data_IF_981983660055
#
_entry.id   IF_981983660055
#
_cell.length_a   1.000
_cell.length_b   1.000
_cell.length_c   1.000
_cell.angle_alpha   90.00
_cell.angle_beta   90.00
_cell.angle_gamma   90.00
#
_symmetry.space_group_name_H-M   'P 1'
#
loop_
_entity.id
_entity.type
_entity.pdbx_description
1 polymer ?
#
# COMPACT_ATOMS: atom_id res chain seq x y z
N UNK A 1 2.78 -23.69 24.25
CA UNK A 1 2.46 -22.81 24.50
C UNK A 1 3.44 -21.85 22.99
N UNK A 2 2.60 -21.55 22.04
CA UNK A 2 3.53 -21.26 20.87
C UNK A 2 3.81 -19.49 20.75
N UNK A 3 5.11 -19.82 20.53
CA UNK A 3 5.88 -18.87 20.22
C UNK A 3 5.12 -17.47 18.57
N UNK A 4 4.35 -16.58 18.74
CA UNK A 4 4.39 -16.18 17.41
C UNK A 4 5.37 -16.02 16.78
N UNK A 5 5.13 -15.42 15.46
CA UNK A 5 5.55 -15.64 14.15
C UNK A 5 6.17 -14.22 14.00
N UNK A 6 7.41 -13.39 14.05
CA UNK A 6 7.96 -12.31 14.19
C UNK A 6 7.29 -11.82 12.83
N UNK A 7 7.30 -10.36 12.65
CA UNK A 7 6.39 -9.21 11.45
C UNK A 7 7.45 -9.61 10.70
N UNK A 8 8.91 -9.46 10.62
CA UNK A 8 10.00 -9.22 9.89
C UNK A 8 10.47 -10.50 9.94
N UNK A 9 9.95 -11.92 9.83
CA UNK A 9 10.88 -13.46 10.18
C UNK A 9 10.61 -13.60 8.14
N UNK A 10 11.82 -14.13 8.10
CA UNK A 10 11.52 -14.32 6.60
C UNK A 10 10.69 -15.02 5.91
N UNK A 11 10.02 -14.88 4.78
CA UNK A 11 8.96 -15.65 3.94
C UNK A 11 7.62 -15.97 5.06
N UNK A 12 7.54 -15.89 6.14
CA UNK A 12 6.58 -16.25 6.73
C UNK A 12 6.08 -14.94 7.71
N UNK A 13 7.22 -13.91 7.58
CA UNK A 13 6.56 -12.62 8.82
C UNK A 13 5.13 -11.88 8.06
N UNK A 14 4.40 -11.27 8.66
CA UNK A 14 3.35 -10.77 8.16
C UNK A 14 4.19 -9.30 7.40
N UNK A 15 5.16 -9.17 7.26
CA UNK A 15 5.86 -8.05 6.53
C UNK A 15 7.21 -8.30 5.43
N UNK A 16 6.72 -9.27 5.50
CA UNK A 16 8.27 -10.22 4.16
C UNK A 16 7.79 -10.23 3.00
N UNK A 17 6.66 -9.65 2.53
CA UNK A 17 6.27 -9.05 1.43
C UNK A 17 5.86 -7.73 0.89
N UNK A 18 5.71 -6.49 2.24
CA UNK A 18 5.54 -5.41 2.75
C UNK A 18 6.55 -4.18 1.69
N UNK A 19 5.67 -3.40 0.87
CA UNK A 19 6.15 -2.35 0.33
C UNK A 19 5.48 -0.89 1.10
N UNK A 20 6.54 -0.08 1.50
CA UNK A 20 5.66 0.96 1.88
C UNK A 20 6.33 2.41 1.09
N UNK A 21 7.96 2.30 0.77
CA UNK A 21 8.35 3.38 0.07
C UNK A 21 7.38 3.48 -1.11
N UNK A 22 7.15 4.88 -2.04
CA UNK A 22 7.01 4.75 -3.32
C UNK A 22 7.25 4.35 -4.28
N UNK A 23 8.54 4.52 -4.86
CA UNK A 23 9.84 3.65 -5.52
C UNK A 23 9.54 2.11 -5.66
N UNK A 24 9.63 1.43 -4.39
CA UNK A 24 9.07 0.16 -4.29
C UNK A 24 8.11 -0.10 -4.65
N UNK A 25 6.70 0.59 -4.17
CA UNK A 25 5.57 0.38 -4.65
C UNK A 25 5.31 0.57 -6.00
N UNK A 26 5.76 1.40 -6.53
CA UNK A 26 5.85 1.61 -8.30
C UNK A 26 6.79 0.87 -9.23
N UNK A 27 7.71 -0.05 -8.40
CA UNK A 27 8.01 -1.28 -9.43
C UNK A 27 7.81 -2.30 -9.19
N UNK A 28 6.69 -2.81 -8.00
CA UNK A 28 6.43 -4.19 -8.02
C UNK A 28 4.71 -3.94 -8.57
N UNK A 29 4.19 -2.71 -8.67
CA UNK A 29 3.27 -2.52 -9.27
C UNK A 29 3.68 -2.65 -11.18
N UNK A 30 4.92 -2.32 -11.42
CA UNK A 30 5.26 -2.73 -12.81
C UNK A 30 5.69 -3.98 -13.03
N UNK A 31 6.12 -4.56 -12.18
CA UNK A 31 7.30 -5.68 -12.07
C UNK A 31 7.41 -6.42 -10.78
N UNK A 32 7.02 -7.03 -10.09
CA UNK A 32 7.05 -7.63 -8.74
C UNK A 32 8.14 -8.05 -8.82
N UNK A 33 9.17 -8.98 -9.90
CA UNK A 33 10.61 -9.05 -9.45
C UNK A 33 11.60 -8.24 -9.33
N UNK A 34 10.95 -7.21 -9.41
CA UNK A 34 12.07 -5.93 -9.08
C UNK A 34 12.16 -5.88 -7.42
N UNK A 35 11.11 -6.10 -6.18
CA UNK A 35 11.13 -6.60 -5.20
C UNK A 35 11.04 -7.46 -4.52
N UNK A 36 10.77 -8.71 -5.32
CA UNK A 36 10.05 -10.30 -4.44
C UNK A 36 10.85 -11.00 -5.69
N UNK A 37 11.84 -11.49 -4.82
CA UNK A 37 12.63 -12.86 -5.04
C UNK A 37 11.77 -13.82 -5.47
N UNK A 38 10.61 -14.01 -4.10
CA UNK A 38 9.73 -15.15 -4.20
C UNK A 38 8.31 -15.00 -4.12
N UNK A 39 7.49 -15.24 -4.92
CA UNK A 39 6.34 -15.49 -5.53
C UNK A 39 5.29 -15.55 -4.45
N UNK A 40 4.93 -14.78 -3.40
CA UNK A 40 3.96 -15.08 -2.08
C UNK A 40 3.14 -16.16 -1.92
N UNK A 41 2.32 -16.03 -3.72
CA UNK A 41 1.56 -16.83 -3.59
C UNK A 41 1.99 -18.57 -3.23
N UNK A 42 3.21 -18.53 -3.75
CA UNK A 42 3.99 -19.94 -3.99
C UNK A 42 3.85 -20.86 -2.43
N UNK A 43 3.40 -19.46 -1.55
CA UNK A 43 3.60 -20.21 0.19
C UNK A 43 2.55 -19.78 1.06
N UNK A 44 1.27 -19.86 -0.44
CA UNK A 44 -0.12 -19.50 0.19
C UNK A 44 -0.16 -18.38 0.69
N UNK A 45 0.43 -16.68 0.81
CA UNK A 45 0.37 -15.68 0.78
C UNK A 45 -0.81 -14.94 -0.13
N UNK A 46 -1.97 -14.45 0.39
CA UNK A 46 -2.63 -13.76 -0.67
C UNK A 46 -2.20 -11.99 -0.89
N UNK A 47 -2.54 -11.87 -2.21
CA UNK A 47 -1.55 -10.32 -2.27
C UNK A 47 -2.43 -8.98 -2.25
N UNK A 48 -2.67 -7.65 -1.83
CA UNK A 48 -1.22 -7.15 -1.67
C UNK A 48 -0.74 -6.66 -0.84
N UNK A 49 0.35 -6.63 -0.10
CA UNK A 49 0.77 -5.65 0.97
C UNK A 49 1.52 -4.32 0.33
N UNK A 50 0.89 -3.86 -0.35
CA UNK A 50 1.44 -2.28 -0.85
C UNK A 50 0.37 -1.54 0.69
N UNK A 51 1.48 -1.64 1.74
CA UNK A 51 1.30 -0.76 3.17
C UNK A 51 1.31 0.70 2.50
N UNK A 52 0.11 1.71 2.61
CA UNK A 52 -0.05 2.97 2.29
C UNK A 52 0.82 3.71 3.60
N UNK A 53 1.50 4.42 3.70
CA UNK A 53 2.32 5.40 4.55
C UNK A 53 2.02 6.69 3.98
N UNK A 54 3.22 7.85 5.05
CA UNK A 54 3.20 8.79 4.52
C UNK A 54 4.88 8.86 3.13
N UNK A 55 5.17 8.46 3.26
CA UNK A 55 6.25 7.54 2.39
C UNK A 55 5.59 6.65 0.91
N UNK A 56 4.66 6.39 0.39
CA UNK A 56 4.28 6.21 -0.35
C UNK A 56 3.45 6.72 -1.33
N UNK A 57 4.02 6.49 -2.88
CA UNK A 57 3.49 7.12 -3.55
C UNK A 57 2.48 7.49 -4.64
N UNK A 58 2.78 8.23 -5.56
CA UNK A 58 1.07 8.79 -6.53
C UNK A 58 0.49 7.01 -7.47
N UNK A 59 1.81 6.57 -7.52
CA UNK A 59 1.47 5.09 -7.88
C UNK A 59 0.79 3.83 -6.99
N UNK A 60 1.07 4.00 -6.16
CA UNK A 60 0.51 3.22 -4.84
C UNK A 60 -0.74 3.79 -4.75
N UNK A 61 -1.33 5.14 -4.13
CA UNK A 61 -2.24 5.70 -4.16
C UNK A 61 -3.08 5.62 -5.00
N UNK A 62 -2.83 5.59 -6.39
CA UNK A 62 -3.87 5.74 -7.60
C UNK A 62 -4.51 4.13 -7.59
N UNK A 63 -2.91 2.91 -7.12
CA UNK A 63 -3.57 1.29 -7.61
C UNK A 63 -4.66 1.03 -6.57
N UNK A 64 -4.54 1.68 -5.56
CA UNK A 64 -5.49 1.38 -3.83
C UNK A 64 -6.82 2.00 -4.30
N UNK A 65 -7.38 3.36 -4.53
CA UNK A 65 -8.60 3.80 -5.18
C UNK A 65 -9.15 3.04 -6.23
N UNK A 66 -7.94 2.45 -7.07
CA UNK A 66 -9.01 2.22 -8.49
C UNK A 66 -9.76 0.72 -7.70
N UNK A 67 -8.15 0.09 -6.86
CA UNK A 67 -8.94 -1.09 -6.38
C UNK A 67 -10.34 -1.71 -5.13
N UNK A 68 -10.46 0.06 -5.02
CA UNK A 68 -12.24 0.45 -4.58
C UNK A 68 -12.83 0.97 -5.43
N UNK A 69 -12.87 0.84 -6.86
CA UNK A 69 -13.81 1.58 -7.63
C UNK A 69 -13.62 3.15 -7.40
N UNK A 70 -12.96 3.57 -6.45
CA UNK A 70 -13.22 5.35 -6.66
C UNK A 70 -12.38 5.89 -7.94
N UNK A 71 -12.90 6.38 -8.83
CA UNK A 71 -13.15 7.45 -9.96
C UNK A 71 -12.78 8.73 -9.25
N UNK A 72 -12.08 9.67 -10.21
CA UNK A 72 -12.00 11.22 -9.82
C UNK A 72 -11.00 11.62 -11.50
N UNK A 73 -11.61 12.95 -11.39
CA UNK A 73 -10.65 13.69 -12.61
C UNK A 73 -9.32 13.75 -12.49
N UNK A 74 -8.43 13.07 -13.27
CA UNK A 74 -6.94 13.46 -12.72
C UNK A 74 -6.40 14.86 -12.68
N UNK A 75 -7.42 15.73 -13.12
CA UNK A 75 -6.86 17.23 -12.46
C UNK A 75 -7.20 17.60 -10.98
N UNK A 76 -8.20 16.61 -10.56
CA UNK A 76 -8.26 16.86 -8.91
C UNK A 76 -7.13 15.50 -7.90
N UNK A 77 -6.37 14.84 -8.86
CA UNK A 77 -5.92 13.56 -8.18
C UNK A 77 -4.57 14.21 -7.01
N UNK A 78 -3.95 15.65 -7.50
CA UNK A 78 -3.13 16.09 -6.86
C UNK A 78 -3.38 16.61 -5.24
N UNK A 79 -4.48 17.20 -5.33
CA UNK A 79 -5.33 17.36 -4.24
C UNK A 79 -5.74 16.20 -3.33
N UNK A 80 -6.00 15.29 -3.75
CA UNK A 80 -6.34 13.85 -3.01
C UNK A 80 -5.24 13.29 -2.37
N UNK A 81 -3.54 13.98 -3.33
CA UNK A 81 -2.61 13.19 -2.64
C UNK A 81 -1.95 13.90 -1.89
N UNK A 82 -2.45 15.15 -1.57
CA UNK A 82 -1.72 16.26 -0.94
C UNK A 82 -2.68 15.91 0.92
N UNK A 83 -3.50 15.85 0.64
CA UNK A 83 -4.51 15.40 1.77
C UNK A 83 -4.58 14.12 2.04
N UNK A 84 -3.71 12.89 1.37
CA UNK A 84 -3.45 11.52 1.74
C UNK A 84 -2.15 11.74 2.67
N UNK A 85 -1.26 12.81 2.40
CA UNK A 85 -0.28 12.95 2.82
C UNK A 85 0.01 12.71 4.51
N UNK A 86 -1.10 14.39 4.66
CA UNK A 86 -1.50 14.93 5.88
C UNK A 86 -2.62 13.65 6.45
N UNK A 87 -2.97 13.19 6.22
CA UNK A 87 -3.35 12.01 6.95
C UNK A 87 -2.39 10.78 7.54
N UNK A 88 -1.66 10.60 6.38
CA UNK A 88 -0.58 9.75 6.63
C UNK A 88 0.44 10.15 7.76
N UNK A 89 1.26 11.00 7.59
CA UNK A 89 1.77 11.81 8.53
C UNK A 89 1.15 11.68 9.89
N UNK A 90 0.00 11.62 10.25
CA UNK A 90 -0.49 11.30 11.97
C UNK A 90 -0.98 10.10 11.89
N UNK A 91 -1.60 9.22 10.98
CA UNK A 91 -2.07 7.91 11.14
C UNK A 91 -0.69 6.48 10.74
N UNK A 92 0.05 6.83 10.44
CA UNK A 92 1.42 5.95 9.83
C UNK A 92 0.95 4.39 8.89
N UNK A 93 -0.32 3.85 8.94
CA UNK A 93 -0.78 3.64 8.28
C UNK A 93 -2.43 3.82 7.60
N UNK A 94 -2.61 4.13 6.52
CA UNK A 94 -3.88 4.15 6.04
C UNK A 94 -4.44 3.02 5.35
N UNK A 95 -5.51 3.21 5.90
CA UNK A 95 -6.64 2.18 5.61
C UNK A 95 -7.85 2.29 4.52
N UNK A 96 -8.81 1.41 4.08
CA UNK A 96 -9.64 1.48 2.80
C UNK A 96 -10.88 2.61 3.66
N UNK A 97 -11.17 2.72 4.97
CA UNK A 97 -11.97 3.62 5.40
C UNK A 97 -11.11 5.26 5.41
N UNK A 98 -10.31 5.40 6.04
CA UNK A 98 -9.24 6.79 5.50
C UNK A 98 -9.75 7.29 3.71
N UNK A 99 -9.34 6.09 2.87
CA UNK A 99 -9.27 6.54 1.85
C UNK A 99 -10.80 6.95 0.90
N UNK A 100 -11.53 6.44 1.38
CA UNK A 100 -12.80 6.24 1.40
C UNK A 100 -13.48 7.91 1.61
N UNK A 101 -13.03 8.17 3.21
CA UNK A 101 -13.35 9.33 3.69
C UNK A 101 -12.55 10.38 2.79
N UNK A 102 -11.62 10.03 2.85
CA UNK A 102 -10.60 10.88 1.76
C UNK A 102 -11.11 11.82 1.23
N UNK A 103 -11.63 10.11 -0.12
CA UNK A 103 -12.68 10.56 -1.76
C UNK A 103 -14.07 11.56 -1.29
N UNK A 104 -14.44 11.05 0.31
CA UNK A 104 -16.03 11.52 0.15
C UNK A 104 -15.69 13.27 0.77
N UNK A 105 -14.66 13.74 1.20
CA UNK A 105 -14.46 14.74 1.63
C UNK A 105 -14.04 16.21 0.53
N UNK A 106 -13.99 15.36 -0.60
CA UNK A 106 -13.66 16.51 -2.17
C UNK A 106 -15.15 16.11 -2.85
#
# INVERSE_FOLDING_TARGET
MSNPVQSNKAIVGKNAFAHSSGIHQDGVLKNRKNYEIIDPAMIGLELPDLILTSRSGRAALKNRLAALNISFAEKDFEQYYERFLKIADTKSIIDEKDLVHLYKSL
#
